data_IF_624210869912
#
_entry.id   IF_624210869912
#
_cell.length_a   1.000
_cell.length_b   1.000
_cell.length_c   1.000
_cell.angle_alpha   90.00
_cell.angle_beta   90.00
_cell.angle_gamma   90.00
#
_symmetry.space_group_name_H-M   'P 1'
#
loop_
_entity.id
_entity.type
_entity.pdbx_description
1 polymer ?
#
# COMPACT_ATOMS: atom_id res chain seq x y z
N UNK A 1 18.25 65.06 4.77
CA UNK A 1 18.17 66.34 3.81
C UNK A 1 16.77 65.42 3.16
N UNK A 2 15.47 66.49 2.99
CA UNK A 2 14.14 66.60 2.06
C UNK A 2 13.61 65.74 2.45
N UNK A 3 12.62 65.45 3.16
CA UNK A 3 11.17 65.65 3.53
C UNK A 3 10.39 66.20 2.02
N UNK A 4 9.20 65.57 1.82
CA UNK A 4 7.85 65.78 1.33
C UNK A 4 7.14 64.92 1.15
N UNK A 5 5.85 64.72 2.23
CA UNK A 5 4.84 65.27 2.91
C UNK A 5 3.07 65.56 1.48
N UNK A 6 2.59 64.93 1.76
CA UNK A 6 1.16 65.26 1.99
C UNK A 6 -0.12 65.02 0.14
N UNK A 7 -1.10 64.76 0.22
CA UNK A 7 -1.98 65.31 0.46
C UNK A 7 -3.86 64.05 0.09
N UNK A 8 -4.04 64.00 1.14
CA UNK A 8 -5.52 63.67 1.20
C UNK A 8 -6.38 64.32 0.65
N UNK A 9 -7.40 63.67 -0.19
CA UNK A 9 -8.79 64.40 -0.17
C UNK A 9 -10.19 63.09 -0.02
N UNK A 10 -10.91 63.43 0.77
CA UNK A 10 -12.47 62.91 0.97
C UNK A 10 -13.23 63.16 -0.11
N UNK A 11 -14.36 62.28 -0.39
CA UNK A 11 -15.46 62.06 -1.28
C UNK A 11 -16.31 61.81 -0.34
N UNK A 12 -17.44 62.15 0.34
CA UNK A 12 -18.67 62.17 0.96
C UNK A 12 -19.71 61.22 0.05
N UNK A 13 -20.52 60.60 1.05
CA UNK A 13 -22.12 60.04 0.80
C UNK A 13 -23.01 60.42 0.04
N UNK A 14 -23.86 60.02 -0.59
CA UNK A 14 -25.44 59.85 0.65
C UNK A 14 -26.00 58.85 1.04
N UNK A 15 -26.39 58.77 2.14
CA UNK A 15 -27.63 58.18 2.32
C UNK A 15 -29.10 58.10 1.89
N UNK A 16 -29.49 57.10 1.89
CA UNK A 16 -31.19 57.11 1.35
C UNK A 16 -31.80 56.26 2.09
N UNK A 17 -32.22 56.97 3.15
CA UNK A 17 -33.28 56.69 4.12
C UNK A 17 -34.29 56.29 3.10
N UNK A 18 -34.86 54.79 3.48
CA UNK A 18 -36.68 53.96 3.07
C UNK A 18 -37.13 53.82 4.59
N UNK A 19 -38.13 54.18 4.50
CA UNK A 19 -39.11 53.23 5.79
C UNK A 19 -40.12 52.15 5.79
N UNK A 20 -40.53 51.98 6.81
CA UNK A 20 -41.31 50.54 6.36
C UNK A 20 -42.61 51.06 5.97
N UNK A 21 -43.24 50.41 5.57
CA UNK A 21 -44.75 49.99 5.55
C UNK A 21 -45.66 49.46 4.49
N UNK A 22 -45.97 48.17 4.76
CA UNK A 22 -46.85 47.39 3.64
C UNK A 22 -45.93 46.14 2.91
N UNK A 23 -46.28 45.15 3.49
CA UNK A 23 -46.99 44.08 2.73
C UNK A 23 -46.56 42.76 3.61
N UNK A 24 -47.60 42.07 4.21
CA UNK A 24 -48.15 41.32 4.57
C UNK A 24 -49.79 41.07 4.32
N UNK A 25 -49.62 39.99 3.44
CA UNK A 25 -50.29 38.89 3.00
C UNK A 25 -49.80 38.56 1.45
N UNK A 26 -48.92 37.19 1.61
CA UNK A 26 -49.09 36.26 0.55
C UNK A 26 -47.98 35.27 0.95
N UNK A 27 -47.38 34.73 2.25
CA UNK A 27 -46.40 33.94 1.80
C UNK A 27 -47.19 32.32 2.92
N UNK A 28 -48.22 31.91 2.75
CA UNK A 28 -48.75 31.23 3.74
C UNK A 28 -48.64 29.67 2.68
N UNK A 29 -48.89 29.36 1.56
CA UNK A 29 -48.72 28.69 0.62
C UNK A 29 -47.92 28.02 0.44
N UNK A 30 -46.53 28.35 0.30
CA UNK A 30 -45.28 27.71 -0.48
C UNK A 30 -44.42 27.17 0.93
N UNK A 31 -44.82 26.97 2.31
CA UNK A 31 -43.90 26.51 3.77
C UNK A 31 -43.91 25.01 3.57
N UNK A 32 -44.63 24.54 3.19
CA UNK A 32 -45.05 22.95 3.33
C UNK A 32 -44.99 21.93 2.33
N UNK A 33 -44.58 22.46 1.07
CA UNK A 33 -44.19 21.51 0.27
C UNK A 33 -42.68 21.50 0.09
N UNK A 34 -41.70 22.08 0.53
CA UNK A 34 -40.29 21.86 1.04
C UNK A 34 -39.85 21.32 2.03
N UNK A 35 -40.82 21.22 3.10
CA UNK A 35 -40.37 20.73 4.45
C UNK A 35 -40.61 19.21 3.79
N UNK A 36 -40.61 18.83 3.35
CA UNK A 36 -41.45 17.20 2.82
C UNK A 36 -40.25 16.53 2.09
N UNK A 37 -39.93 17.09 0.99
CA UNK A 37 -38.22 17.18 -0.10
C UNK A 37 -37.20 16.80 0.68
N UNK A 38 -36.65 17.54 1.81
CA UNK A 38 -35.72 17.63 2.98
C UNK A 38 -36.24 16.37 3.76
N UNK A 39 -36.63 15.90 3.76
CA UNK A 39 -37.02 14.55 5.20
C UNK A 39 -36.84 13.33 4.44
N UNK A 40 -36.93 13.28 2.83
CA UNK A 40 -36.53 12.06 2.55
C UNK A 40 -35.52 11.90 1.81
N UNK A 41 -35.00 13.30 1.95
CA UNK A 41 -33.44 13.15 1.03
C UNK A 41 -32.25 13.03 2.20
N UNK A 42 -32.63 12.94 3.56
CA UNK A 42 -31.36 12.65 4.71
C UNK A 42 -31.63 11.24 5.30
N UNK A 43 -32.99 10.42 4.74
CA UNK A 43 -32.40 9.09 5.12
C UNK A 43 -31.50 7.95 3.96
N UNK A 44 -31.43 8.13 2.85
CA UNK A 44 -30.77 7.38 1.96
C UNK A 44 -28.90 7.47 2.26
N UNK A 45 -28.40 8.01 2.78
CA UNK A 45 -27.31 7.93 3.50
C UNK A 45 -26.90 7.25 5.19
N UNK A 46 -27.84 6.43 5.00
CA UNK A 46 -27.71 5.33 6.30
C UNK A 46 -26.46 4.69 5.40
N UNK A 47 -25.55 4.34 6.18
CA UNK A 47 -24.26 3.31 6.33
C UNK A 47 -24.76 2.29 5.81
N UNK A 48 -24.21 2.00 4.57
CA UNK A 48 -24.23 -0.04 5.24
C UNK A 48 -23.28 -0.15 5.92
N UNK A 49 -23.80 -0.50 7.36
CA UNK A 49 -22.67 -0.77 8.24
C UNK A 49 -21.93 -2.00 7.17
N UNK A 50 -20.34 -1.78 8.23
CA UNK A 50 -19.08 -2.48 6.97
C UNK A 50 -19.73 -4.39 7.58
N UNK A 51 -19.96 -5.25 7.17
CA UNK A 51 -20.50 -6.27 7.70
C UNK A 51 -19.32 -6.78 7.79
N UNK A 52 -19.36 -7.27 9.16
CA UNK A 52 -17.36 -7.76 9.59
C UNK A 52 -16.78 -9.29 8.25
N UNK A 53 -15.59 -9.00 8.08
CA UNK A 53 -15.45 -10.13 6.76
C UNK A 53 -15.63 -11.49 7.20
N UNK A 54 -16.21 -12.38 6.88
CA UNK A 54 -16.11 -14.16 7.02
C UNK A 54 -14.81 -14.39 6.96
N UNK A 55 -14.45 -15.47 8.07
CA UNK A 55 -13.54 -15.84 8.06
C UNK A 55 -12.75 -17.04 6.48
N UNK A 56 -11.59 -16.25 6.19
CA UNK A 56 -11.09 -17.30 5.04
C UNK A 56 -10.90 -18.52 5.36
N UNK A 57 -11.80 -19.18 4.84
CA UNK A 57 -11.00 -20.84 3.90
C UNK A 57 -10.21 -20.97 3.49
N UNK A 58 -9.29 -20.87 4.62
CA UNK A 58 -7.27 -21.11 3.90
C UNK A 58 -7.81 -22.58 3.41
N UNK A 59 -7.23 -23.03 2.00
CA UNK A 59 -7.39 -24.34 1.56
C UNK A 59 -5.89 -24.51 2.29
N UNK A 60 -6.08 -25.52 3.20
CA UNK A 60 -4.30 -26.36 4.04
C UNK A 60 -3.75 -26.48 3.06
N UNK A 61 -2.55 -25.45 2.92
CA UNK A 61 -1.11 -26.08 2.33
C UNK A 61 -1.06 -27.04 2.99
N UNK A 62 -0.81 -27.78 2.22
CA UNK A 62 0.05 -29.53 2.88
C UNK A 62 1.20 -29.59 3.20
N UNK A 63 1.71 -29.37 3.58
CA UNK A 63 3.28 -29.33 3.85
C UNK A 63 3.51 -31.17 3.70
N UNK A 64 3.65 -31.53 2.27
CA UNK A 64 4.51 -32.17 1.96
C UNK A 64 5.56 -32.58 2.08
N UNK A 65 6.24 -33.46 2.96
CA UNK A 65 7.70 -33.96 2.60
C UNK A 65 8.00 -34.27 1.37
N UNK A 66 8.61 -33.16 -0.15
CA UNK A 66 8.66 -33.73 -0.85
C UNK A 66 9.82 -34.88 -1.04
N UNK A 67 9.74 -35.91 -1.04
CA UNK A 67 10.07 -37.42 -1.01
C UNK A 67 10.87 -37.89 -2.35
N UNK A 68 10.48 -36.40 -3.52
CA UNK A 68 10.54 -37.11 -4.55
C UNK A 68 11.85 -36.14 -5.00
N UNK A 69 13.08 -35.12 -5.01
CA UNK A 69 13.93 -35.11 -6.00
C UNK A 69 13.01 -33.69 -6.31
N UNK A 70 12.26 -33.66 -6.42
CA UNK A 70 11.50 -32.72 -7.40
C UNK A 70 11.54 -31.07 -6.71
N UNK A 71 11.89 -30.18 -7.66
CA UNK A 71 12.12 -28.31 -7.03
C UNK A 71 10.55 -28.23 -6.87
N UNK A 72 10.09 -27.49 -5.40
CA UNK A 72 8.93 -27.15 -5.00
C UNK A 72 8.48 -25.87 -5.96
N UNK A 73 7.37 -25.75 -6.41
CA UNK A 73 6.98 -24.70 -6.80
C UNK A 73 7.49 -23.44 -7.08
N UNK A 74 7.03 -22.95 -5.22
CA UNK A 74 7.54 -21.44 -4.89
C UNK A 74 9.32 -21.38 -4.40
N UNK A 75 9.96 -22.59 -4.88
CA UNK A 75 11.19 -22.42 -4.61
C UNK A 75 12.02 -21.85 -6.09
N UNK A 76 11.11 -23.07 -6.96
CA UNK A 76 11.50 -22.52 -8.58
C UNK A 76 10.95 -20.92 -9.08
N UNK A 77 10.14 -20.32 -8.54
CA UNK A 77 9.59 -18.76 -8.59
C UNK A 77 10.63 -18.52 -8.21
N UNK A 78 11.11 -18.51 -7.02
CA UNK A 78 12.19 -17.61 -6.37
C UNK A 78 13.55 -17.77 -7.12
N UNK A 79 13.88 -18.85 -7.74
CA UNK A 79 14.95 -18.96 -8.65
C UNK A 79 14.60 -18.11 -10.06
N UNK A 80 13.98 -18.20 -10.70
CA UNK A 80 13.00 -17.66 -11.66
C UNK A 80 13.18 -15.79 -11.73
N UNK A 81 12.68 -15.70 -10.21
CA UNK A 81 12.63 -14.44 -9.95
C UNK A 81 13.72 -13.43 -9.51
N UNK A 82 14.73 -14.41 -9.08
CA UNK A 82 15.88 -13.92 -8.66
C UNK A 82 17.30 -14.81 -9.08
N UNK A 83 17.58 -15.09 -9.94
CA UNK A 83 18.60 -15.74 -10.49
C UNK A 83 19.72 -15.30 -10.39
N UNK A 84 20.25 -14.39 -9.85
CA UNK A 84 21.59 -13.31 -9.16
C UNK A 84 21.95 -14.22 -7.90
N UNK A 85 20.43 -14.48 -7.35
CA UNK A 85 21.17 -14.88 -5.56
C UNK A 85 20.27 -16.14 -5.71
N UNK A 86 19.70 -16.52 -6.19
CA UNK A 86 19.02 -17.97 -5.91
C UNK A 86 19.30 -19.19 -7.44
N UNK A 87 20.32 -19.98 -6.43
CA UNK A 87 20.66 -20.94 -7.81
C UNK A 87 19.84 -22.04 -7.85
N UNK A 88 19.81 -22.54 -6.72
CA UNK A 88 18.88 -24.39 -6.47
C UNK A 88 18.50 -24.26 -5.37
N UNK A 89 17.36 -25.35 -5.30
CA UNK A 89 17.08 -26.01 -4.51
C UNK A 89 17.36 -27.59 -3.95
N UNK A 90 17.89 -27.83 -3.06
CA UNK A 90 18.31 -29.44 -2.27
C UNK A 90 18.42 -29.35 -1.11
N UNK A 91 17.84 -30.53 -0.88
CA UNK A 91 17.68 -31.32 0.65
C UNK A 91 16.47 -30.28 1.76
N UNK A 92 15.75 -29.86 0.95
CA UNK A 92 14.98 -28.55 1.42
C UNK A 92 15.49 -27.29 1.89
N UNK A 93 16.81 -27.02 1.44
CA UNK A 93 17.40 -25.76 1.06
C UNK A 93 17.18 -25.07 -0.49
N UNK A 94 16.68 -23.56 -0.12
CA UNK A 94 17.65 -22.76 -1.14
C UNK A 94 19.23 -22.72 -1.56
N UNK A 95 19.75 -22.88 -2.36
CA UNK A 95 21.18 -22.49 -2.74
C UNK A 95 21.42 -21.23 -3.48
N UNK A 96 21.69 -20.37 -2.28
CA UNK A 96 22.39 -19.08 -2.63
C UNK A 96 23.53 -18.93 -3.90
N UNK A 97 23.79 -18.12 -4.30
CA UNK A 97 24.93 -17.56 -5.02
C UNK A 97 26.26 -18.03 -4.28
N UNK A 98 26.64 -17.18 -3.17
CA UNK A 98 27.88 -18.11 -2.44
C UNK A 98 27.81 -19.29 -1.87
N UNK A 99 27.03 -20.25 -2.75
CA UNK A 99 26.87 -21.75 -1.84
C UNK A 99 26.31 -21.92 -0.57
N UNK A 100 25.76 -20.67 0.13
CA UNK A 100 25.12 -20.71 1.13
C UNK A 100 23.57 -21.23 1.50
N UNK A 101 23.14 -21.62 2.55
CA UNK A 101 22.13 -22.44 2.19
C UNK A 101 20.86 -21.75 3.34
N UNK A 102 19.88 -21.56 2.66
CA UNK A 102 18.43 -21.12 3.37
C UNK A 102 17.39 -22.18 3.76
N UNK A 103 17.06 -22.75 4.66
CA UNK A 103 15.79 -23.34 5.00
C UNK A 103 14.66 -22.89 4.24
N UNK A 104 14.15 -24.01 3.24
CA UNK A 104 13.00 -23.65 2.67
C UNK A 104 11.42 -23.95 3.78
N UNK A 105 11.71 -24.82 4.49
CA UNK A 105 10.12 -25.18 5.29
C UNK A 105 10.19 -26.20 6.19
N UNK A 106 10.36 -25.50 7.42
CA UNK A 106 10.86 -25.96 8.80
C UNK A 106 9.78 -26.62 9.68
N UNK A 107 9.03 -27.21 8.96
CA UNK A 107 7.74 -28.19 8.93
C UNK A 107 6.82 -28.02 10.04
N UNK A 108 6.88 -26.60 10.75
CA UNK A 108 6.15 -25.95 11.78
C UNK A 108 4.58 -25.54 11.20
N UNK A 109 3.92 -25.91 12.41
CA UNK A 109 2.39 -25.02 12.06
C UNK A 109 2.41 -23.98 12.77
N UNK A 110 2.19 -22.90 11.87
CA UNK A 110 2.17 -21.54 12.41
C UNK A 110 0.99 -20.95 12.24
N UNK A 111 0.32 -20.27 12.98
CA UNK A 111 -0.52 -18.78 13.44
C UNK A 111 0.01 -17.90 12.08
N UNK A 112 -1.21 -17.41 11.84
CA UNK A 112 -1.00 -16.14 10.29
C UNK A 112 0.14 -15.31 11.37
N UNK A 113 0.10 -14.76 12.93
CA UNK A 113 1.07 -14.13 13.65
C UNK A 113 2.59 -14.61 13.38
N UNK A 114 2.79 -15.57 13.70
CA UNK A 114 3.70 -16.61 13.79
C UNK A 114 4.57 -16.47 12.49
N UNK A 115 3.90 -16.81 11.25
CA UNK A 115 3.95 -16.60 10.06
C UNK A 115 4.53 -15.27 9.86
N UNK A 116 4.11 -13.98 10.29
CA UNK A 116 4.70 -13.11 10.28
C UNK A 116 5.75 -12.47 10.45
N UNK A 117 5.80 -13.39 11.77
CA UNK A 117 7.46 -13.02 12.79
C UNK A 117 8.51 -13.96 12.52
N UNK A 118 8.30 -15.03 11.89
CA UNK A 118 9.34 -16.00 11.75
C UNK A 118 9.04 -16.87 10.63
N UNK A 119 8.53 -16.41 9.52
CA UNK A 119 8.48 -16.71 8.29
C UNK A 119 9.65 -17.41 7.58
N UNK A 120 9.22 -18.78 7.40
CA UNK A 120 10.54 -19.34 6.47
C UNK A 120 10.44 -18.90 5.25
N UNK A 121 10.99 -19.94 4.10
CA UNK A 121 10.85 -19.48 2.53
C UNK A 121 9.47 -19.79 2.39
N UNK A 122 8.87 -21.23 2.35
CA UNK A 122 7.67 -21.74 2.41
C UNK A 122 6.53 -20.77 3.08
N UNK A 123 6.81 -20.00 4.06
CA UNK A 123 5.40 -19.45 4.31
C UNK A 123 5.63 -17.91 3.80
N UNK A 124 6.19 -17.70 3.11
CA UNK A 124 6.61 -16.36 2.08
C UNK A 124 4.92 -16.17 1.42
N UNK A 125 4.52 -17.34 0.90
CA UNK A 125 3.77 -17.59 0.10
C UNK A 125 2.11 -18.39 0.61
N UNK A 126 2.52 -18.26 1.90
CA UNK A 126 1.47 -18.61 2.73
C UNK A 126 -0.33 -17.84 2.08
N UNK A 127 -0.23 -16.81 2.40
CA UNK A 127 -1.06 -15.62 1.79
C UNK A 127 -1.03 -15.60 0.23
N UNK A 128 -2.50 -15.77 -0.52
CA UNK A 128 -2.88 -15.60 -1.39
C UNK A 128 -2.94 -13.94 -2.06
N UNK A 129 -2.17 -13.83 -3.04
CA UNK A 129 -2.53 -12.41 -3.68
C UNK A 129 -3.58 -12.40 -4.63
N UNK A 130 -4.85 -11.82 -4.16
CA UNK A 130 -6.02 -11.94 -4.85
C UNK A 130 -6.37 -10.61 -6.05
N UNK A 131 -5.88 -9.69 -5.92
CA UNK A 131 -6.27 -8.45 -6.84
C UNK A 131 -7.60 -7.86 -6.33
N UNK A 132 -8.09 -7.98 -5.16
CA UNK A 132 -9.19 -7.63 -4.73
C UNK A 132 -9.12 -6.87 -3.61
N UNK A 133 -10.80 -6.42 -3.01
CA UNK A 133 -10.68 -5.98 -1.97
C UNK A 133 -10.82 -7.15 -0.96
N UNK A 134 -10.13 -7.05 0.65
CA UNK A 134 -9.79 -8.16 1.23
C UNK A 134 -10.84 -8.63 1.66
N UNK A 135 -11.71 -9.90 1.38
CA UNK A 135 -12.29 -10.89 1.94
C UNK A 135 -12.41 -11.08 3.06
N UNK A 136 -11.14 -12.04 3.53
CA UNK A 136 -10.68 -12.82 4.21
C UNK A 136 -9.54 -11.97 5.70
N UNK A 137 -10.10 -12.38 6.86
CA UNK A 137 -9.27 -12.20 7.94
C UNK A 137 -7.60 -12.41 7.91
N UNK A 138 -7.06 -11.68 7.70
CA UNK A 138 -5.25 -11.48 8.00
C UNK A 138 -4.21 -12.65 6.80
N UNK A 139 -5.59 -11.50 5.57
CA UNK A 139 -4.95 -12.29 4.05
C UNK A 139 -3.79 -11.13 3.94
N UNK A 140 -2.69 -11.13 3.99
CA UNK A 140 -1.76 -10.34 4.21
C UNK A 140 -0.63 -10.48 2.90
N UNK A 141 -0.79 -10.92 1.81
CA UNK A 141 0.20 -11.40 0.89
C UNK A 141 0.97 -10.88 0.56
N UNK A 142 2.95 -11.08 1.01
CA UNK A 142 3.76 -10.36 0.73
C UNK A 142 4.23 -10.08 2.04
N UNK A 143 3.17 -10.34 3.15
CA UNK A 143 3.93 -9.43 4.40
C UNK A 143 4.80 -10.38 5.10
N UNK A 144 4.46 -11.72 5.03
CA UNK A 144 5.69 -13.00 5.42
C UNK A 144 6.84 -12.89 5.04
N UNK A 145 8.02 -12.22 5.22
CA UNK A 145 8.96 -11.93 4.40
C UNK A 145 10.20 -13.16 5.33
N UNK A 146 10.80 -13.71 4.86
CA UNK A 146 12.38 -14.57 4.71
C UNK A 146 13.00 -13.48 5.35
N UNK A 147 12.78 -12.46 6.47
CA UNK A 147 14.39 -11.36 6.62
C UNK A 147 15.82 -11.82 5.73
N UNK A 148 16.17 -12.92 6.44
CA UNK A 148 17.48 -13.64 6.12
C UNK A 148 17.47 -13.68 4.46
N UNK A 149 16.64 -13.97 3.36
CA UNK A 149 17.19 -14.04 2.12
C UNK A 149 16.81 -12.69 1.77
N UNK A 150 16.25 -11.98 2.15
CA UNK A 150 15.88 -9.66 1.92
C UNK A 150 17.61 -9.48 1.92
N UNK A 151 18.27 -9.45 3.57
CA UNK A 151 19.45 -9.16 4.20
C UNK A 151 20.14 -9.83 2.82
N UNK A 152 20.08 -10.90 2.41
CA UNK A 152 20.68 -11.43 1.73
C UNK A 152 21.16 -10.88 0.14
N UNK A 153 19.80 -10.56 -0.19
CA UNK A 153 19.82 -9.50 -1.53
C UNK A 153 19.98 -8.69 -1.64
N UNK A 154 19.76 -7.71 -0.63
CA UNK A 154 19.16 -6.40 -0.93
C UNK A 154 20.49 -5.66 0.25
N UNK A 155 20.94 -6.43 1.19
CA UNK A 155 21.73 -5.69 2.30
C UNK A 155 21.21 -5.65 3.80
N UNK A 156 22.02 -6.14 4.55
CA UNK A 156 21.86 -6.68 6.03
C UNK A 156 21.69 -5.06 6.96
N UNK A 157 22.40 -4.41 6.15
CA UNK A 157 23.03 -2.90 7.10
C UNK A 157 22.40 -1.69 5.81
N UNK A 158 21.68 -0.69 6.75
CA UNK A 158 21.47 0.45 6.51
C UNK A 158 22.57 1.20 5.11
N UNK A 159 23.95 1.06 5.48
CA UNK A 159 25.05 1.65 4.49
C UNK A 159 25.10 0.42 3.46
N UNK A 160 25.07 -1.02 3.85
CA UNK A 160 24.74 -2.11 2.47
C UNK A 160 23.50 -1.57 1.28
N UNK A 161 23.01 -1.14 1.93
CA UNK A 161 21.16 -0.91 1.23
C UNK A 161 21.33 0.59 0.49
N UNK A 162 22.07 1.50 1.49
CA UNK A 162 22.53 2.61 0.51
C UNK A 162 23.24 2.43 -0.88
N UNK A 163 24.21 1.36 -0.44
CA UNK A 163 24.96 0.99 -1.74
C UNK A 163 24.08 0.74 -3.15
N UNK A 164 23.33 -0.03 -2.94
CA UNK A 164 22.62 -0.88 -3.92
C UNK A 164 21.33 0.38 -4.32
N UNK A 165 21.12 1.69 -3.70
CA UNK A 165 20.31 2.90 -4.18
C UNK A 165 20.31 3.79 -5.60
N UNK A 166 19.70 3.38 -6.91
CA UNK A 166 19.73 4.48 -7.65
C UNK A 166 18.88 5.14 -8.02
N UNK A 167 18.87 6.51 -8.49
CA UNK A 167 17.63 7.80 -8.67
C UNK A 167 17.06 6.93 -9.42
N UNK A 168 15.54 7.21 -9.57
CA UNK A 168 14.81 6.79 -10.20
C UNK A 168 13.70 7.67 -10.51
N UNK A 169 13.42 8.26 -11.89
CA UNK A 169 12.32 9.40 -12.14
C UNK A 169 11.04 9.27 -11.74
N UNK A 170 10.28 10.10 -10.96
CA UNK A 170 9.10 9.84 -10.56
C UNK A 170 8.48 11.31 -10.18
N UNK A 171 7.47 11.49 -10.78
CA UNK A 171 6.52 12.43 -11.16
C UNK A 171 7.09 13.86 -11.04
N UNK A 172 7.98 14.19 -12.14
CA UNK A 172 8.77 15.49 -12.37
C UNK A 172 9.79 15.32 -11.50
N UNK A 173 10.57 14.59 -10.62
CA UNK A 173 11.45 14.65 -9.67
C UNK A 173 12.18 13.33 -9.35
N UNK A 174 12.71 12.66 -8.87
CA UNK A 174 13.28 11.29 -8.64
C UNK A 174 12.80 10.75 -7.28
N UNK A 175 13.43 9.07 -7.06
CA UNK A 175 13.25 9.23 -5.59
C UNK A 175 14.46 7.58 -5.92
N UNK A 176 15.10 7.49 -4.85
CA UNK A 176 15.96 6.63 -4.35
C UNK A 176 15.43 5.11 -4.55
N UNK A 177 15.51 4.15 -5.14
CA UNK A 177 15.27 2.57 -4.93
C UNK A 177 16.42 2.44 -5.41
N UNK A 178 16.09 0.72 -5.09
CA UNK A 178 17.07 -0.60 -5.04
C UNK A 178 17.42 -1.30 -6.84
N UNK A 179 18.73 -0.74 -6.87
CA UNK A 179 18.90 -1.85 -8.25
C UNK A 179 18.73 -2.84 -8.27
N UNK A 180 18.79 -3.85 -7.03
CA UNK A 180 18.72 -5.41 -7.38
C UNK A 180 17.46 -5.85 -7.72
N UNK A 181 17.64 -6.76 -8.33
CA UNK A 181 16.80 -7.92 -8.21
C UNK A 181 15.85 -7.01 -10.09
N UNK A 182 15.97 -6.04 -10.30
CA UNK A 182 15.37 -4.46 -11.04
C UNK A 182 14.79 -4.07 -10.45
N UNK A 183 14.62 -3.95 -9.25
CA UNK A 183 13.51 -3.22 -8.58
C UNK A 183 13.19 -1.73 -8.80
N UNK A 184 14.38 -1.00 -9.09
CA UNK A 184 14.18 0.22 -9.70
C UNK A 184 14.42 0.52 -11.52
N UNK A 185 14.46 -0.79 -12.26
CA UNK A 185 13.77 -0.52 -13.73
C UNK A 185 12.32 -0.95 -13.56
N UNK A 186 11.61 -1.61 -12.79
CA UNK A 186 10.20 -1.90 -12.69
C UNK A 186 9.92 -0.57 -12.10
N UNK A 187 10.20 -0.12 -11.20
CA UNK A 187 9.62 1.33 -10.67
C UNK A 187 9.43 2.46 -11.74
N UNK A 188 10.57 2.72 -13.12
CA UNK A 188 10.85 3.16 -13.85
C UNK A 188 9.79 3.16 -14.87
N UNK A 189 9.83 1.97 -15.45
CA UNK A 189 8.59 1.53 -16.28
C UNK A 189 7.38 1.74 -15.73
N UNK A 190 6.70 1.86 -14.34
CA UNK A 190 5.70 2.11 -13.23
C UNK A 190 5.49 3.78 -14.04
N UNK A 191 6.50 3.98 -13.87
CA UNK A 191 5.92 5.95 -14.23
C UNK A 191 6.34 5.85 -15.58
N UNK A 192 6.49 5.31 -16.15
CA UNK A 192 6.42 5.40 -18.09
C UNK A 192 5.26 5.48 -18.01
N UNK A 193 4.48 4.42 -17.88
CA UNK A 193 3.31 3.96 -18.15
C UNK A 193 2.36 5.08 -17.35
N UNK A 194 2.25 5.64 -16.32
CA UNK A 194 1.61 6.32 -15.35
C UNK A 194 2.02 7.74 -15.94
N UNK A 195 3.16 8.24 -17.18
CA UNK A 195 3.09 9.61 -17.87
C UNK A 195 1.70 9.26 -18.99
N UNK A 196 0.81 8.27 -19.27
CA UNK A 196 -0.13 8.03 -20.44
C UNK A 196 -1.08 8.08 -19.63
N UNK A 197 -1.39 8.58 -18.19
CA UNK A 197 -2.44 8.70 -17.28
C UNK A 197 -2.44 9.77 -16.24
N UNK A 198 -2.57 10.96 -16.90
CA UNK A 198 -2.65 12.37 -16.14
C UNK A 198 -3.69 12.23 -15.06
N UNK A 199 -4.79 11.90 -15.68
CA UNK A 199 -5.90 12.08 -14.24
C UNK A 199 -5.50 11.23 -12.64
N UNK A 200 -4.61 10.72 -13.34
CA UNK A 200 -3.78 9.66 -11.83
C UNK A 200 -2.33 10.56 -11.23
N UNK A 201 -2.30 11.33 -12.01
CA UNK A 201 -1.28 12.33 -11.26
C UNK A 201 -1.22 12.66 -9.89
N UNK A 202 -2.46 13.44 -9.68
CA UNK A 202 -2.57 13.96 -8.32
C UNK A 202 -2.45 12.88 -6.77
N UNK A 203 -2.27 11.43 -7.14
CA UNK A 203 -2.08 10.39 -6.55
C UNK A 203 -0.68 10.43 -6.23
N UNK A 204 0.30 10.50 -7.37
CA UNK A 204 1.42 10.32 -7.25
C UNK A 204 2.47 10.57 -6.33
N UNK A 205 1.97 11.71 -5.60
CA UNK A 205 3.05 12.31 -4.51
C UNK A 205 3.14 11.24 -3.32
N UNK A 206 4.87 11.16 -3.20
CA UNK A 206 5.61 10.24 -2.60
C UNK A 206 5.90 10.95 -1.56
N UNK A 207 5.66 9.90 -0.12
CA UNK A 207 6.50 10.41 1.27
C UNK A 207 7.77 9.30 1.62
N UNK A 208 8.24 8.91 0.45
CA UNK A 208 9.57 8.41 0.27
C UNK A 208 9.24 6.57 0.09
N UNK A 209 11.08 6.45 -0.17
CA UNK A 209 10.96 4.85 -0.38
C UNK A 209 12.19 4.06 0.54
N UNK A 210 13.43 4.63 0.68
CA UNK A 210 14.06 4.36 1.65
C UNK A 210 13.91 4.75 3.15
N UNK A 211 13.75 3.76 4.59
CA UNK A 211 13.88 4.42 5.33
C UNK A 211 14.32 3.05 6.40
N UNK A 212 15.41 3.19 6.74
CA UNK A 212 15.82 1.95 7.57
C UNK A 212 14.92 1.99 9.25
N UNK A 213 14.26 0.85 9.40
CA UNK A 213 13.00 1.20 10.27
C UNK A 213 12.78 -0.55 10.65
N UNK A 214 12.35 -0.45 11.60
CA UNK A 214 11.35 -2.13 11.59
C UNK A 214 9.82 -1.24 11.83
N UNK A 215 9.06 -2.16 11.59
CA UNK A 215 7.29 -1.42 11.62
C UNK A 215 7.36 -1.82 12.68
N UNK A 216 6.65 -0.49 13.09
CA UNK A 216 5.39 0.32 14.52
C UNK A 216 5.21 -1.31 15.22
N UNK A 217 5.50 -1.42 16.33
CA UNK A 217 5.48 -2.78 17.55
C UNK A 217 5.70 -3.72 17.10
N UNK A 218 6.85 -4.33 15.84
CA UNK A 218 7.06 -5.44 15.61
C UNK A 218 8.99 -5.52 15.65
N UNK A 219 9.37 -6.55 14.95
CA UNK A 219 10.92 -6.40 15.18
C UNK A 219 10.89 -6.85 13.73
N UNK A 220 10.13 -7.08 12.73
CA UNK A 220 10.16 -6.78 11.14
C UNK A 220 10.24 -5.57 10.75
N UNK A 221 11.81 -5.77 10.00
CA UNK A 221 12.51 -4.33 8.93
C UNK A 221 11.17 -4.45 7.73
N UNK A 222 10.96 -3.07 7.76
CA UNK A 222 9.97 -2.54 6.75
C UNK A 222 10.30 -3.20 5.19
N UNK A 223 9.51 -3.17 4.07
CA UNK A 223 10.31 -3.13 2.62
C UNK A 223 11.01 -1.94 2.87
N UNK A 224 10.55 -0.90 3.02
CA UNK A 224 11.30 0.75 3.18
C UNK A 224 13.07 0.38 3.34
N UNK A 225 13.37 -0.61 4.34
CA UNK A 225 14.52 -1.00 4.96
C UNK A 225 15.22 -1.15 3.86
N UNK A 226 14.81 -2.08 2.52
CA UNK A 226 15.11 -2.64 1.37
C UNK A 226 15.67 -1.66 0.53
N UNK A 227 14.62 -0.75 0.68
CA UNK A 227 14.28 0.47 -0.30
C UNK A 227 13.26 -0.19 -1.69
N UNK A 228 12.39 -1.45 -1.53
CA UNK A 228 11.54 -2.33 -2.66
C UNK A 228 10.24 -1.68 -2.07
N UNK A 229 9.83 -0.64 -1.71
CA UNK A 229 8.49 0.09 -1.61
C UNK A 229 8.28 1.19 -1.66
N UNK A 230 7.95 1.58 -1.65
CA UNK A 230 7.15 3.16 -2.21
C UNK A 230 5.63 3.33 -1.91
N UNK A 231 5.60 4.71 -0.81
CA UNK A 231 4.42 4.99 -0.45
C UNK A 231 3.76 6.25 -1.48
N UNK A 232 2.54 6.39 -1.54
CA UNK A 232 2.22 7.64 -2.60
C UNK A 232 0.67 7.93 -2.26
N UNK A 233 0.37 8.93 -2.48
CA UNK A 233 -1.31 9.77 -2.31
C UNK A 233 -1.40 10.04 -0.72
N UNK A 234 -0.09 9.95 0.26
CA UNK A 234 0.22 10.26 1.56
C UNK A 234 -0.84 11.26 2.03
N UNK A 235 -1.70 11.58 2.71
CA UNK A 235 -1.74 12.71 3.57
C UNK A 235 -3.83 12.53 3.05
N UNK A 236 -3.63 12.90 1.45
CA UNK A 236 -5.08 13.21 1.50
C UNK A 236 -6.04 11.86 0.55
N UNK A 237 -5.13 11.12 0.05
CA UNK A 237 -5.97 9.61 -0.50
C UNK A 237 -5.48 8.81 0.34
N UNK A 238 -4.46 8.41 0.58
CA UNK A 238 -4.34 7.25 1.55
C UNK A 238 -5.12 7.03 3.25
N UNK A 239 -5.31 5.45 2.73
CA UNK A 239 -6.06 4.98 3.68
C UNK A 239 -5.40 3.77 4.37
N UNK A 240 -4.84 4.01 5.97
CA UNK A 240 -4.49 2.95 6.51
C UNK A 240 -4.85 2.45 7.96
N UNK A 241 -4.58 0.95 8.00
CA UNK A 241 -5.54 0.05 9.28
C UNK A 241 -5.09 0.92 10.25
N UNK A 242 -4.04 1.38 10.71
CA UNK A 242 -3.56 1.71 11.82
C UNK A 242 -4.47 2.84 12.79
N UNK A 243 -4.79 3.44 11.34
CA UNK A 243 -5.83 4.76 12.09
C UNK A 243 -6.96 4.53 13.10
N UNK A 244 -7.28 3.32 12.96
CA UNK A 244 -8.78 2.75 13.37
C UNK A 244 -8.20 2.68 15.08
N UNK A 245 -6.88 2.93 15.47
CA UNK A 245 -6.52 2.77 16.96
C UNK A 245 -6.37 1.18 17.30
N UNK A 246 -6.51 -0.06 15.85
CA UNK A 246 -6.82 -1.40 16.46
C UNK A 246 -5.23 -2.06 16.70
N UNK A 247 -5.37 -3.62 17.35
CA UNK A 247 -4.28 -3.91 17.31
C UNK A 247 -3.97 -4.95 15.94
N UNK A 248 -2.69 -5.47 15.39
CA UNK A 248 -2.51 -6.30 14.29
C UNK A 248 -3.53 -7.56 15.03
N UNK A 249 -3.90 -8.11 15.66
CA UNK A 249 -4.44 -9.04 16.05
C UNK A 249 -6.34 -9.40 16.12
N UNK A 250 -5.96 -7.85 15.88
CA UNK A 250 -7.86 -7.66 15.84
C UNK A 250 -8.43 -7.78 14.39
N UNK A 251 -9.87 -8.70 14.57
CA UNK A 251 -10.91 -9.15 13.76
C UNK A 251 -11.91 -8.11 13.28
N UNK A 252 -11.81 -6.84 13.77
CA UNK A 252 -12.97 -5.84 13.37
C UNK A 252 -12.44 -4.83 12.82
N UNK A 253 -11.49 -4.95 11.14
CA UNK A 253 -10.76 -3.94 10.77
C UNK A 253 -12.28 -3.76 9.71
N UNK A 254 -12.27 -2.45 9.29
CA UNK A 254 -13.13 -1.74 8.33
C UNK A 254 -12.58 -1.33 7.13
N UNK A 255 -12.55 -2.39 5.95
CA UNK A 255 -12.21 -1.67 4.88
C UNK A 255 -11.96 -0.16 4.59
N UNK A 256 -11.22 0.57 4.12
CA UNK A 256 -11.20 1.48 3.52
C UNK A 256 -10.46 1.99 2.57
N UNK A 257 -10.63 2.73 1.31
CA UNK A 257 -10.05 2.86 0.21
C UNK A 257 -10.24 4.03 -0.38
N UNK A 258 -9.50 5.20 -0.94
CA UNK A 258 -9.58 6.14 -1.64
C UNK A 258 -8.52 6.22 -3.11
N UNK A 259 -7.72 5.12 -2.86
CA UNK A 259 -6.83 5.07 -4.43
C UNK A 259 -7.30 4.65 -5.39
N UNK A 260 -7.40 4.77 -6.58
CA UNK A 260 -8.71 4.33 -7.76
C UNK A 260 -7.36 2.70 -8.19
N UNK A 261 -8.07 2.09 -8.43
CA UNK A 261 -7.74 0.68 -8.59
C UNK A 261 -6.44 0.70 -9.64
N UNK A 262 -7.16 1.15 -10.89
CA UNK A 262 -6.16 1.56 -12.05
C UNK A 262 -4.12 1.40 -11.17
N UNK A 263 -4.06 2.17 -10.39
CA UNK A 263 -2.57 2.36 -9.60
C UNK A 263 -2.17 0.92 -9.54
N UNK A 264 -3.06 0.25 -8.93
CA UNK A 264 -2.97 -1.04 -8.56
C UNK A 264 -2.27 -1.80 -9.79
N UNK A 265 -3.03 -1.97 -10.64
CA UNK A 265 -2.80 -2.26 -12.21
C UNK A 265 -1.62 -2.29 -12.66
N UNK A 266 -1.31 -0.77 -12.69
CA UNK A 266 -0.28 -0.27 -13.49
C UNK A 266 1.29 -1.02 -12.41
N UNK A 267 1.29 -1.04 -11.34
CA UNK A 267 2.19 -1.76 -10.40
C UNK A 267 2.16 -2.95 -10.55
N UNK A 268 1.35 -3.68 -10.21
CA UNK A 268 1.44 -5.26 -11.00
C UNK A 268 1.92 -5.57 -12.58
N UNK A 269 1.87 -4.68 -13.25
CA UNK A 269 2.26 -5.20 -14.36
C UNK A 269 4.02 -5.77 -14.32
N UNK A 270 4.41 -4.46 -13.86
CA UNK A 270 5.45 -4.61 -12.95
C UNK A 270 6.30 -4.85 -12.01
N UNK A 271 5.70 -6.43 -11.51
CA UNK A 271 5.90 -6.67 -10.20
C UNK A 271 6.03 -6.34 -9.41
N UNK A 272 5.15 -5.51 -9.14
CA UNK A 272 4.58 -4.79 -7.29
C UNK A 272 3.65 -5.09 -6.86
N UNK A 273 3.15 -5.78 -5.66
CA UNK A 273 1.86 -6.00 -4.99
C UNK A 273 1.38 -4.53 -4.16
N UNK A 274 -0.06 -4.65 -3.92
CA UNK A 274 -0.90 -3.30 -3.39
C UNK A 274 -1.29 -3.46 -1.84
N UNK A 275 -0.37 -2.38 -0.94
CA UNK A 275 -1.34 -2.93 -0.16
C UNK A 275 -2.45 -2.65 0.62
N UNK A 276 -3.38 -2.27 -0.66
CA UNK A 276 -4.24 -1.72 -0.29
C UNK A 276 -5.77 -2.95 -0.28
N UNK A 277 -5.00 -4.24 -1.02
CA UNK A 277 -4.86 -5.49 -1.30
C UNK A 277 -5.06 -6.79 0.23
N UNK A 278 -4.74 -5.76 1.00
CA UNK A 278 -4.12 -6.67 2.67
C UNK A 278 -5.39 -6.58 3.15
N UNK A 279 -5.97 -7.32 4.20
CA UNK A 279 -6.93 -7.43 5.35
C UNK A 279 -5.95 -6.16 5.96
N UNK A 280 -5.10 -6.14 6.95
CA UNK A 280 -4.14 -4.72 7.44
C UNK A 280 -3.95 -3.87 6.19
N UNK A 281 -5.40 -3.47 5.18
CA UNK A 281 -5.10 -2.54 4.29
C UNK A 281 -3.97 -1.32 4.61
N UNK A 282 -2.94 -0.73 3.85
CA UNK A 282 -2.29 0.25 3.67
C UNK A 282 -2.54 0.46 2.01
N UNK A 283 -3.02 1.62 1.91
CA UNK A 283 -3.62 2.27 0.46
C UNK A 283 -2.49 2.49 -0.19
N UNK A 284 -1.62 3.34 0.69
CA UNK A 284 -0.35 3.91 -0.34
C UNK A 284 0.77 3.06 -0.73
N UNK A 285 0.94 2.34 0.00
CA UNK A 285 2.02 0.98 -0.20
C UNK A 285 2.25 0.36 -1.38
N UNK A 286 3.04 0.46 -1.83
CA UNK A 286 3.74 -0.87 -3.19
C UNK A 286 4.87 -1.02 -2.81
N UNK A 287 5.01 -2.82 -3.11
CA UNK A 287 5.94 -3.36 -2.41
C UNK A 287 6.75 -4.08 -4.05
N UNK A 288 7.70 -4.03 -4.56
CA UNK A 288 8.06 -5.14 -5.46
C UNK A 288 8.40 -5.97 -5.29
N UNK A 289 7.79 -7.02 -5.29
CA UNK A 289 7.30 -8.35 -5.02
C UNK A 289 6.90 -9.38 -6.50
N UNK A 290 8.35 -9.59 -7.65
CA UNK A 290 8.12 -10.10 -8.37
C UNK A 290 7.32 -12.00 -8.27
N UNK A 291 7.85 -12.34 -7.33
CA UNK A 291 7.16 -13.89 -6.94
C UNK A 291 6.27 -13.88 -6.31
N UNK A 292 5.65 -13.04 -5.68
CA UNK A 292 4.16 -12.94 -5.16
C UNK A 292 3.54 -13.01 -6.46
N UNK A 293 4.00 -12.03 -7.31
CA UNK A 293 2.77 -11.55 -8.69
C UNK A 293 2.73 -12.85 -9.50
N UNK A 294 4.50 -13.88 -9.41
CA UNK A 294 4.26 -14.85 -10.44
C UNK A 294 3.43 -16.14 -9.19
N UNK A 295 3.51 -16.19 -8.27
CA UNK A 295 2.79 -17.38 -7.51
C UNK A 295 1.70 -16.92 -7.74
N UNK A 296 0.44 -15.74 -8.04
CA UNK A 296 -0.17 -15.58 -8.24
C UNK A 296 -0.56 -14.95 -9.92
N UNK A 297 -1.16 -15.72 -10.67
CA UNK A 297 -0.96 -14.89 -12.05
C UNK A 297 -2.45 -14.69 -12.15
#
# INVERSE_FOLDING_TARGET
MSRCCINLSNNTAPSILFTPRNMIKSCIAASFALALSAYLGVNLCKQAAAQPFPECEQTPHVGGKNSTGQIPRYAKILMDCYPDYVKGYKDNYLIMSDGSKILYDDGQQKTPIERLDHADIEDMFYFTYRRERPTGIRNDAGRCRNERLFKYMYGSTPAEVRKQLVKVPWNGSYVLFSKVNGAAAALAAVNRELQQHPELKKYLVSSGTFNWRYIRGTKRLSSHAFATAIDIGVAKYADYWKNAGLSEASTQLVYRNRMPLELAKIFEKHGFIWGGYWYHYDTMHFEYHPEIIAANP
#
